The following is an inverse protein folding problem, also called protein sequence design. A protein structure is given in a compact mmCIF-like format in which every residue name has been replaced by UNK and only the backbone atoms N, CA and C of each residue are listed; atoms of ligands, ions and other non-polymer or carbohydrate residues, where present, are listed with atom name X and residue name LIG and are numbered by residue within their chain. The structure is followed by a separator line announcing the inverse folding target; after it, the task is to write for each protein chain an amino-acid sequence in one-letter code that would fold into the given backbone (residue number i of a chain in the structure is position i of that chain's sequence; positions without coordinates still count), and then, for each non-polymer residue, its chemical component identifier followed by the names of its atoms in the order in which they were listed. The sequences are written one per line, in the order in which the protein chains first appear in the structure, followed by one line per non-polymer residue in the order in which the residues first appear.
data_IF_848414632250
#
_entry.id   IF_848414632250
#
_cell.length_a   1.000
_cell.length_b   1.000
_cell.length_c   1.000
_cell.angle_alpha   90.00
_cell.angle_beta   90.00
_cell.angle_gamma   90.00
#
_symmetry.space_group_name_H-M   'P 1'
#
loop_
_entity.id
_entity.type
_entity.pdbx_description
1 polymer ?
#
# COMPACT_ATOMS: atom_id res chain seq x y z
N UNK A 1 -20.76 6.77 0.88
CA UNK A 1 -20.12 5.57 1.49
C UNK A 1 -18.30 6.18 2.13
N UNK A 2 -17.83 5.97 0.97
CA UNK A 2 -16.71 7.00 0.98
C UNK A 2 -16.25 7.98 1.24
N UNK A 3 -17.12 8.55 0.65
CA UNK A 3 -17.33 10.70 0.89
C UNK A 3 -17.67 11.04 2.39
N UNK A 4 -18.18 9.98 2.89
CA UNK A 4 -18.66 9.87 4.44
C UNK A 4 -17.19 9.62 4.75
N UNK A 5 -16.05 9.11 4.89
CA UNK A 5 -15.17 8.66 5.13
C UNK A 5 -13.95 9.94 5.17
N UNK A 6 -14.38 10.72 4.66
CA UNK A 6 -13.64 11.67 3.74
C UNK A 6 -12.99 11.26 2.99
N UNK A 7 -12.94 10.22 1.82
CA UNK A 7 -12.32 9.85 0.79
C UNK A 7 -12.86 10.36 -0.49
N UNK A 8 -12.21 10.91 -1.25
CA UNK A 8 -12.79 11.69 -2.26
C UNK A 8 -12.70 10.51 -3.98
N UNK A 9 -13.45 10.41 -4.38
CA UNK A 9 -13.33 9.47 -5.61
C UNK A 9 -14.08 10.07 -6.74
N UNK A 10 -13.28 9.21 -8.03
CA UNK A 10 -14.39 9.41 -9.06
C UNK A 10 -14.45 8.45 -9.65
N UNK A 11 -15.71 7.56 -9.77
CA UNK A 11 -16.15 6.11 -11.09
C UNK A 11 -15.20 6.29 -12.31
N UNK A 12 -14.45 5.40 -12.44
CA UNK A 12 -13.69 4.91 -13.66
C UNK A 12 -14.89 5.05 -15.08
N UNK A 13 -14.67 5.29 -16.07
CA UNK A 13 -15.72 5.31 -17.36
C UNK A 13 -15.98 4.48 -18.13
N UNK A 14 -14.21 3.92 -17.64
CA UNK A 14 -14.56 2.69 -18.96
C UNK A 14 -14.11 1.09 -18.60
N UNK A 15 -14.34 0.39 -19.46
CA UNK A 15 -14.24 -1.21 -19.09
C UNK A 15 -12.91 -1.11 -19.14
N UNK A 16 -12.65 -2.03 -18.16
CA UNK A 16 -11.42 -2.52 -17.75
C UNK A 16 -11.09 -4.04 -18.21
N UNK A 17 -9.89 -4.47 -18.93
CA UNK A 17 -9.42 -6.10 -19.52
C UNK A 17 -10.24 -6.96 -18.47
N UNK A 18 -9.92 -6.98 -17.20
CA UNK A 18 -10.48 -7.71 -16.20
C UNK A 18 -11.20 -6.77 -15.19
N UNK A 19 -12.17 -8.22 -14.29
CA UNK A 19 -13.19 -7.49 -13.63
C UNK A 19 -12.74 -6.83 -12.07
N UNK A 20 -12.53 -5.78 -12.31
CA UNK A 20 -12.59 -4.60 -11.07
C UNK A 20 -14.47 -4.28 -10.21
N UNK A 21 -14.27 -4.64 -9.33
CA UNK A 21 -15.71 -4.54 -8.86
C UNK A 21 -15.35 -2.73 -8.22
N UNK A 22 -16.50 -1.50 -9.03
CA UNK A 22 -16.89 -0.77 -8.65
C UNK A 22 -15.78 0.42 -9.18
N UNK A 23 -15.14 0.43 -10.44
CA UNK A 23 -13.78 1.01 -10.15
C UNK A 23 -14.15 2.04 -10.04
N UNK A 24 -13.08 2.84 -9.23
CA UNK A 24 -12.41 4.19 -8.73
C UNK A 24 -11.17 4.54 -8.85
N UNK A 25 -10.67 6.09 -8.75
CA UNK A 25 -9.75 6.54 -8.86
C UNK A 25 -9.85 7.77 -7.63
N UNK A 26 -9.03 7.92 -7.16
CA UNK A 26 -8.90 9.03 -5.61
C UNK A 26 -8.71 10.64 -6.46
N UNK A 27 -9.44 11.69 -6.20
CA UNK A 27 -9.14 12.75 -6.45
C UNK A 27 -8.48 14.32 -5.39
N UNK A 28 -8.24 13.35 -4.65
CA UNK A 28 -7.61 14.25 -3.08
C UNK A 28 -7.13 13.27 -2.43
N UNK A 29 -6.10 13.84 -1.72
CA UNK A 29 -5.28 13.55 -0.47
C UNK A 29 -6.57 12.69 0.37
N UNK A 30 -6.20 11.41 0.78
CA UNK A 30 -6.92 10.98 2.32
C UNK A 30 -6.12 11.46 3.95
N UNK A 31 -7.21 11.72 4.30
CA UNK A 31 -6.65 11.62 5.68
C UNK A 31 -5.01 12.74 5.92
N UNK A 32 -5.06 13.59 4.93
CA UNK A 32 -3.42 14.28 4.62
C UNK A 32 -2.72 13.63 4.26
N UNK A 33 -2.53 12.49 3.63
CA UNK A 33 -1.88 11.68 2.91
C UNK A 33 -1.96 12.08 1.50
N UNK A 34 -0.57 11.89 0.42
CA UNK A 34 -1.31 12.07 -0.76
C UNK A 34 -0.86 10.75 -0.80
N UNK A 35 -1.35 10.29 -2.21
CA UNK A 35 -1.39 8.84 -3.18
C UNK A 35 -0.45 9.59 -4.25
N UNK A 36 0.23 8.92 -5.00
CA UNK A 36 0.83 8.88 -6.15
C UNK A 36 1.36 7.85 -6.58
N UNK A 37 0.24 7.72 -7.66
CA UNK A 37 0.27 6.54 -8.85
C UNK A 37 1.24 6.72 -10.00
N UNK A 38 2.13 5.80 -9.84
CA UNK A 38 3.38 5.74 -10.78
C UNK A 38 3.03 5.62 -12.46
N UNK A 39 1.92 4.90 -12.37
CA UNK A 39 1.32 4.09 -14.11
C UNK A 39 0.45 4.91 -14.14
N UNK A 40 0.15 5.56 -15.19
CA UNK A 40 -0.76 6.32 -16.16
C UNK A 40 -2.65 6.11 -15.16
N UNK A 41 -3.38 6.72 -16.28
CA UNK A 41 -5.00 6.87 -15.27
C UNK A 41 -5.26 5.51 -15.56
N UNK A 42 -5.45 4.14 -15.85
CA UNK A 42 -5.40 3.67 -15.75
C UNK A 42 -4.87 3.01 -14.49
N UNK A 43 -3.74 2.68 -14.26
CA UNK A 43 -2.79 2.18 -13.11
C UNK A 43 -3.10 2.92 -12.18
N UNK A 44 -4.02 3.82 -11.91
CA UNK A 44 -4.35 4.11 -11.02
C UNK A 44 -5.58 4.20 -10.53
N UNK A 45 -6.35 2.81 -11.27
CA UNK A 45 -8.00 2.51 -10.93
C UNK A 45 -7.93 1.49 -9.38
N UNK A 46 -8.37 1.41 -8.87
CA UNK A 46 -8.77 0.73 -7.44
C UNK A 46 -9.90 0.55 -7.34
N UNK A 47 -10.40 -0.43 -6.72
CA UNK A 47 -12.02 -1.06 -6.40
C UNK A 47 -12.25 0.13 -5.22
N UNK A 48 -13.57 -0.10 -5.39
CA UNK A 48 -14.22 0.95 -4.13
C UNK A 48 -14.46 0.18 -2.55
N UNK A 49 -13.67 -0.91 -2.21
CA UNK A 49 -13.59 -1.69 -1.48
C UNK A 49 -11.81 -1.58 -0.80
N UNK A 50 -11.57 -1.22 -2.49
CA UNK A 50 -9.55 -1.00 -1.50
C UNK A 50 -9.59 0.26 -1.21
N UNK A 51 -10.27 1.29 -1.77
CA UNK A 51 -10.42 2.55 -1.67
C UNK A 51 -10.72 2.56 0.29
N UNK A 52 -11.94 2.32 0.51
CA UNK A 52 -12.22 2.16 1.86
C UNK A 52 -10.97 1.99 2.77
N UNK A 53 -9.85 0.87 2.24
CA UNK A 53 -8.64 1.24 3.24
C UNK A 53 -7.77 2.08 3.22
N UNK A 54 -7.94 3.01 2.52
CA UNK A 54 -6.89 3.89 2.00
C UNK A 54 -6.43 4.78 3.11
N UNK A 55 -8.02 4.87 4.14
CA UNK A 55 -7.90 5.96 5.48
C UNK A 55 -7.22 5.47 6.43
N UNK A 56 -7.10 3.75 6.78
CA UNK A 56 -6.70 3.14 7.61
C UNK A 56 -5.20 3.68 7.16
N UNK A 57 -4.74 2.82 6.21
CA UNK A 57 -3.00 2.83 5.34
C UNK A 57 -2.67 4.74 5.51
N UNK A 58 -3.43 5.47 5.25
CA UNK A 58 -3.26 6.72 5.08
C UNK A 58 -2.53 6.99 7.28
N UNK A 59 -3.62 6.99 8.03
CA UNK A 59 -3.77 6.83 9.47
C UNK A 59 -2.60 5.69 9.57
N UNK A 60 -2.10 4.49 9.50
CA UNK A 60 -0.70 3.69 9.79
C UNK A 60 0.48 5.08 9.61
N UNK A 61 0.41 5.05 8.22
CA UNK A 61 2.09 6.10 7.54
C UNK A 61 1.93 7.26 8.20
N UNK A 62 0.75 8.18 8.12
CA UNK A 62 1.36 9.44 8.94
C UNK A 62 1.63 9.41 10.44
N UNK A 63 1.51 8.08 11.25
CA UNK A 63 2.00 8.49 12.67
C UNK A 63 3.38 8.21 12.45
N UNK A 64 4.20 7.50 11.48
CA UNK A 64 5.74 7.99 11.07
C UNK A 64 6.13 9.28 10.55
N UNK A 65 5.39 10.10 9.67
CA UNK A 65 5.72 10.99 9.74
C UNK A 65 5.30 11.49 8.03
N UNK A 66 4.54 10.20 7.51
CA UNK A 66 5.03 10.38 6.04
C UNK A 66 3.44 11.24 5.94
N UNK A 67 3.75 12.03 4.43
CA UNK A 67 2.86 12.96 4.34
C UNK A 67 2.60 12.66 3.07
N UNK A 68 3.29 11.53 1.94
CA UNK A 68 3.08 11.44 0.43
C UNK A 68 3.63 9.99 0.30
N UNK A 69 2.72 9.24 -0.37
CA UNK A 69 3.04 7.88 -0.58
C UNK A 69 3.18 7.41 -2.14
N UNK A 70 3.95 6.99 -2.66
CA UNK A 70 4.27 6.57 -3.98
C UNK A 70 3.59 5.31 -4.21
N UNK A 71 2.90 4.63 -5.05
CA UNK A 71 1.83 3.60 -5.50
C UNK A 71 2.51 3.44 -6.73
N UNK A 72 4.05 2.44 -6.82
CA UNK A 72 4.02 1.82 -8.06
C UNK A 72 3.56 1.03 -8.91
N UNK A 73 2.48 0.42 -8.38
CA UNK A 73 1.89 -0.12 -9.02
C UNK A 73 0.08 -0.47 -8.33
N UNK A 74 -0.84 -0.06 -8.65
CA UNK A 74 -2.22 -0.72 -8.16
C UNK A 74 -2.57 -1.62 -9.27
N UNK A 75 -3.41 -0.85 -10.04
CA UNK A 75 -4.37 -2.29 -11.16
C UNK A 75 -3.51 -2.31 -12.64
N UNK A 76 -3.56 -3.67 -12.84
CA UNK A 76 -2.50 -4.05 -14.12
C UNK A 76 -3.35 -5.09 -14.77
N UNK A 77 -3.57 -5.71 -15.91
CA UNK A 77 -4.04 -6.70 -16.09
C UNK A 77 -4.04 -7.99 -16.73
N UNK A 78 -2.35 -7.96 -16.32
CA UNK A 78 -1.63 -9.28 -16.12
C UNK A 78 -0.57 -9.14 -14.91
N UNK A 79 0.25 -10.15 -14.82
CA UNK A 79 -0.55 -12.34 -14.95
C UNK A 79 -2.05 -12.05 -14.63
N UNK A 80 -3.15 -12.24 -14.78
CA UNK A 80 -4.24 -12.88 -14.44
C UNK A 80 -3.83 -14.68 -14.04
N UNK A 81 -4.71 -15.02 -12.98
CA UNK A 81 -5.69 -13.96 -12.03
C UNK A 81 -4.02 -12.90 -10.75
N UNK A 82 -4.58 -12.05 -9.92
CA UNK A 82 -3.83 -11.66 -9.02
C UNK A 82 -4.77 -10.48 -8.55
N UNK A 83 -4.54 -9.97 -7.58
CA UNK A 83 -4.94 -8.87 -6.38
C UNK A 83 -4.97 -7.87 -7.59
N UNK A 84 -3.93 -7.31 -7.97
CA UNK A 84 -3.86 -6.55 -9.40
C UNK A 84 -4.76 -6.31 -10.41
N UNK A 85 -5.03 -7.41 -10.95
CA UNK A 85 -5.78 -7.54 -11.88
C UNK A 85 -7.24 -7.25 -11.35
N UNK A 86 -7.58 -7.35 -10.04
CA UNK A 86 -9.27 -7.24 -9.46
C UNK A 86 -9.19 -5.73 -8.93
N UNK A 87 -8.57 -4.74 -8.72
CA UNK A 87 -8.22 -3.98 -8.10
C UNK A 87 -7.90 -3.91 -6.87
N UNK A 88 -7.62 -5.01 -5.80
CA UNK A 88 -7.79 -5.27 -4.98
C UNK A 88 -6.23 -5.18 -3.96
N UNK A 89 -4.83 -4.69 -4.61
CA UNK A 89 -3.69 -4.57 -4.07
C UNK A 89 -2.64 -3.52 -4.57
N UNK A 90 -2.10 -3.01 -3.66
CA UNK A 90 -1.13 -2.03 -4.00
C UNK A 90 0.41 -2.40 -3.51
N UNK A 91 1.12 -1.83 -4.57
CA UNK A 91 2.65 -1.71 -4.69
C UNK A 91 3.53 -0.63 -4.11
N UNK A 92 3.79 -0.38 -2.99
CA UNK A 92 4.12 1.22 -2.21
C UNK A 92 5.67 1.23 -2.23
N UNK A 93 6.45 2.00 -3.70
CA UNK A 93 7.85 2.15 -3.55
C UNK A 93 8.05 3.29 -2.46
N UNK A 94 7.98 4.41 -2.20
CA UNK A 94 8.26 4.85 -1.05
C UNK A 94 7.53 5.89 -0.46
N UNK A 95 7.69 6.31 0.69
CA UNK A 95 7.36 7.18 1.16
C UNK A 95 7.95 8.46 1.94
N UNK A 96 7.46 9.72 1.34
CA UNK A 96 7.62 10.96 1.71
C UNK A 96 7.98 11.81 3.11
N UNK A 97 8.58 11.95 4.01
CA UNK A 97 8.39 12.29 5.09
C UNK A 97 9.37 13.87 5.27
N UNK A 98 8.77 15.17 6.55
CA UNK A 98 9.82 15.82 5.99
C UNK A 98 11.12 15.92 6.64
N UNK A 99 11.74 15.08 7.12
CA UNK A 99 13.25 14.19 7.01
C UNK A 99 13.89 13.84 6.05
N UNK A 100 13.15 13.61 4.95
CA UNK A 100 12.97 12.83 2.96
C UNK A 100 12.37 11.54 3.14
N UNK A 101 12.91 11.07 1.67
CA UNK A 101 12.16 9.70 1.30
C UNK A 101 12.84 8.44 2.19
N UNK A 102 11.84 7.92 2.41
CA UNK A 102 12.24 6.50 2.33
C UNK A 102 11.64 5.58 1.24
N UNK A 103 13.04 4.88 0.95
CA UNK A 103 13.33 4.13 -0.74
C UNK A 103 12.96 2.99 0.04
N UNK A 104 11.99 2.12 -0.55
CA UNK A 104 12.09 0.37 -0.24
C UNK A 104 13.31 0.23 -0.90
N UNK A 105 13.55 -0.06 -1.65
CA UNK A 105 14.33 -0.44 -2.50
C UNK A 105 15.78 -0.31 -2.10
N UNK A 106 16.43 0.72 -1.74
CA UNK A 106 17.56 1.38 -1.00
C UNK A 106 17.73 0.99 0.40
N UNK A 107 16.62 1.42 1.29
CA UNK A 107 16.54 2.05 2.37
C UNK A 107 15.88 0.39 3.72
N UNK A 108 15.40 -0.25 2.56
CA UNK A 108 14.63 -1.58 3.55
C UNK A 108 16.00 -2.78 3.57
N UNK A 109 16.52 -3.31 4.74
CA UNK A 109 17.39 -4.31 4.84
C UNK A 109 16.98 -5.56 4.80
N UNK A 110 17.11 -6.29 4.03
CA UNK A 110 16.49 -7.52 3.90
C UNK A 110 16.98 -8.66 4.89
N UNK A 111 16.45 -8.77 5.94
CA UNK A 111 16.84 -10.48 6.90
C UNK A 111 15.50 -11.14 6.90
N UNK A 112 15.72 -12.57 6.16
CA UNK A 112 14.82 -13.61 6.06
C UNK A 112 15.28 -14.63 7.34
N UNK A 113 15.81 -14.17 7.68
CA UNK A 113 15.63 -14.97 9.33
C UNK A 113 15.24 -14.50 10.27
N UNK A 114 14.69 -13.46 10.17
CA UNK A 114 14.03 -12.74 11.91
C UNK A 114 12.58 -12.21 11.13
N UNK A 115 11.51 -12.20 11.85
CA UNK A 115 10.27 -11.78 11.49
C UNK A 115 10.15 -10.26 11.84
N UNK A 116 9.59 -9.69 10.44
CA UNK A 116 9.57 -8.22 10.46
C UNK A 116 9.53 -7.27 11.45
N UNK A 117 8.56 -7.77 12.56
CA UNK A 117 8.38 -7.23 13.22
C UNK A 117 9.36 -7.25 15.21
N UNK A 118 10.22 -8.25 14.77
CA UNK A 118 11.16 -8.29 16.13
C UNK A 118 12.05 -7.13 16.30
N UNK A 119 12.03 -6.20 15.33
CA UNK A 119 13.23 -5.34 16.03
C UNK A 119 12.83 -4.44 17.07
N UNK A 120 13.95 -3.87 17.63
CA UNK A 120 13.86 -2.39 18.49
C UNK A 120 12.81 -1.30 17.98
N UNK A 121 12.61 -0.67 18.79
CA UNK A 121 11.65 0.50 18.43
C UNK A 121 12.50 1.30 17.12
N UNK A 122 10.93 1.77 16.52
CA UNK A 122 11.83 2.65 15.50
C UNK A 122 12.81 3.82 15.75
N UNK A 123 13.70 4.04 15.67
CA UNK A 123 14.42 5.51 15.31
C UNK A 123 14.32 6.31 14.49
N UNK A 124 13.66 7.28 14.14
CA UNK A 124 13.15 7.98 13.23
C UNK A 124 14.40 8.90 12.47
N UNK A 125 15.57 8.51 12.52
CA UNK A 125 17.24 8.61 11.86
C UNK A 125 17.17 7.51 11.01
N UNK A 126 16.69 6.31 11.47
CA UNK A 126 17.10 5.27 11.22
C UNK A 126 16.31 4.77 9.92
N UNK A 127 16.59 5.42 8.23
CA UNK A 127 15.09 4.69 7.25
C UNK A 127 14.78 3.59 7.25
N UNK A 128 16.02 2.29 7.54
CA UNK A 128 15.45 1.26 7.99
C UNK A 128 14.80 0.22 8.80
N UNK A 129 14.32 0.99 10.04
CA UNK A 129 13.77 0.81 11.09
C UNK A 129 12.32 1.21 10.96
N UNK A 130 12.63 2.60 10.54
CA UNK A 130 10.98 3.16 10.34
C UNK A 130 10.37 2.43 9.23
N UNK A 131 11.20 1.59 8.13
CA UNK A 131 10.58 1.16 6.79
C UNK A 131 9.78 0.00 7.64
N UNK A 132 10.56 -0.60 8.86
CA UNK A 132 10.35 -1.85 8.97
C UNK A 132 9.02 -1.62 10.16
N UNK A 133 8.88 -0.53 10.57
CA UNK A 133 7.99 -0.30 12.52
C UNK A 133 6.68 0.37 10.82
N UNK A 134 6.69 0.71 10.01
CA UNK A 134 5.60 1.05 8.98
C UNK A 134 4.92 -0.44 8.54
N UNK A 135 5.66 -1.43 8.15
CA UNK A 135 5.33 -2.61 7.86
C UNK A 135 4.57 -3.51 9.02
N UNK A 136 5.49 -3.08 10.07
CA UNK A 136 4.78 -3.49 11.62
C UNK A 136 3.35 -2.90 12.18
N UNK A 137 3.53 -2.21 11.71
CA UNK A 137 1.85 -1.00 12.00
C UNK A 137 0.74 -1.85 11.26
N UNK A 138 1.11 -1.50 9.97
CA UNK A 138 0.15 -1.86 8.89
C UNK A 138 -0.16 -3.49 9.60
N UNK A 139 0.80 -4.45 9.25
CA UNK A 139 0.06 -5.87 9.76
C UNK A 139 -0.40 -5.64 10.93
N UNK A 140 0.21 -4.81 11.53
CA UNK A 140 -0.92 -4.80 12.99
C UNK A 140 -2.39 -4.50 12.85
N UNK A 141 -2.61 -3.78 12.24
CA UNK A 141 -3.62 -2.78 11.89
C UNK A 141 -5.14 -3.75 11.49
N UNK A 142 -4.26 -5.29 10.63
CA UNK A 142 -5.09 -6.27 9.81
C UNK A 142 -6.22 -5.59 9.67
N UNK A 143 -5.93 -5.00 8.65
CA UNK A 143 -6.85 -3.82 7.47
C UNK A 143 -6.60 -4.84 5.86
N UNK A 144 -5.28 -5.50 5.92
CA UNK A 144 -4.97 -5.75 4.65
C UNK A 144 -5.17 -6.80 5.14
N UNK A 145 -4.69 -8.06 3.97
CA UNK A 145 -4.92 -9.42 4.31
C UNK A 145 -3.59 -9.99 4.29
N UNK A 146 -2.58 -8.95 2.72
CA UNK A 146 -1.38 -9.32 3.41
C UNK A 146 -1.04 -8.39 3.57
N UNK A 147 0.53 -7.95 3.72
CA UNK A 147 1.75 -7.31 3.93
C UNK A 147 2.92 -7.94 3.38
N UNK A 148 3.09 -7.71 2.22
CA UNK A 148 4.58 -8.31 2.17
C UNK A 148 5.88 -7.51 1.73
N UNK A 149 6.35 -7.97 2.41
CA UNK A 149 7.93 -6.77 2.07
C UNK A 149 8.95 -7.52 1.58
N UNK A 150 10.21 -6.89 1.08
CA UNK A 150 11.62 -7.16 0.67
C UNK A 150 12.04 -8.34 1.39
N UNK A 151 11.20 -8.89 2.70
CA UNK A 151 11.84 -9.75 3.30
C UNK A 151 11.24 -11.40 2.64
N UNK A 152 9.91 -11.11 2.07
CA UNK A 152 9.01 -12.07 1.56
C UNK A 152 9.85 -13.14 0.40
N UNK A 153 9.85 -11.98 -0.57
CA UNK A 153 10.58 -13.05 -1.96
C UNK A 153 11.49 -11.51 -2.71
N UNK A 154 12.58 -12.36 -3.63
CA UNK A 154 12.90 -10.69 -4.88
C UNK A 154 11.79 -10.30 -5.55
N UNK A 155 10.46 -10.97 -5.80
CA UNK A 155 9.93 -10.02 -6.76
C UNK A 155 9.60 -8.72 -5.46
N UNK A 156 9.47 -8.93 -4.57
CA UNK A 156 9.40 -7.59 -3.62
C UNK A 156 10.46 -6.97 -3.28
N UNK A 157 11.43 -7.21 -3.71
CA UNK A 157 12.87 -6.38 -3.32
C UNK A 157 12.74 -4.74 -3.05
N UNK A 158 11.85 -4.61 -3.79
CA UNK A 158 11.78 -2.60 -3.84
C UNK A 158 10.45 -2.06 -3.67
N UNK A 159 9.47 -2.76 -3.07
CA UNK A 159 8.14 -2.18 -2.54
C UNK A 159 7.44 -3.32 -1.57
N UNK A 160 6.59 -2.59 -0.97
CA UNK A 160 5.72 -3.01 0.15
C UNK A 160 4.30 -3.59 -0.74
N UNK A 161 4.04 -4.64 -0.84
CA UNK A 161 2.87 -5.01 -1.04
C UNK A 161 1.72 -5.22 -0.29
N UNK A 162 0.62 -4.66 -0.76
CA UNK A 162 -0.77 -4.53 0.08
C UNK A 162 -1.67 -5.19 -0.47
N UNK A 163 -2.85 -6.65 -0.06
CA UNK A 163 -3.63 -6.57 -0.80
C UNK A 163 -4.88 -6.88 0.41
N UNK A 164 -6.43 -7.04 -0.47
CA UNK A 164 -7.16 -7.23 0.04
C UNK A 164 -7.99 -8.16 -0.10
N UNK A 165 -8.71 -9.48 0.86
CA UNK A 165 -9.27 -10.51 0.12
C UNK A 165 -10.60 -10.80 0.73
N UNK A 166 -11.63 -9.91 0.67
CA UNK A 166 -12.91 -9.87 0.96
C UNK A 166 -13.28 -10.90 1.45
N UNK A 167 -13.41 -12.18 1.29
CA UNK A 167 -13.95 -13.65 1.17
C UNK A 167 -12.71 -14.42 2.41
N UNK A 168 -11.57 -13.90 2.64
CA UNK A 168 -10.71 -14.58 3.31
C UNK A 168 -10.32 -14.24 4.61
N UNK A 169 -10.24 -14.88 5.56
CA UNK A 169 -10.04 -13.65 6.84
C UNK A 169 -8.58 -14.40 7.28
N UNK A 170 -7.78 -14.42 6.54
CA UNK A 170 -6.25 -15.04 7.00
C UNK A 170 -5.64 -13.98 6.59
N UNK A 171 -4.52 -13.59 7.65
CA UNK A 171 -3.56 -12.52 7.60
C UNK A 171 -2.50 -12.96 7.13
N UNK A 172 -1.15 -12.52 6.18
CA UNK A 172 -0.41 -12.60 6.31
C UNK A 172 1.03 -11.24 6.44
N UNK A 173 1.73 -11.42 7.30
CA UNK A 173 2.79 -10.84 7.40
C UNK A 173 4.39 -11.31 6.71
N UNK A 174 4.59 -10.97 5.86
CA UNK A 174 6.28 -11.63 5.11
C UNK A 174 7.27 -10.23 4.85
#
# INVERSE_FOLDING_TARGET
ELEQQGIQVESWPSALPTPVATPVKLRAAVSGVTFKFMHGAAGAVISCELAARLRDLASVVAKHGVHTVYVMSAYRDHPYPSFHTLGLALDLSRFETADGPLVVKSDFVIDRARETCDEAAADPHDKHRLLHAIACDLAKSKRFSSVLTPNYNVGHRDHFHLDIRPDDPRFFLR
#
